data_IF_827522621435
#
_entry.id   IF_827522621435
#
_cell.length_a   1.000
_cell.length_b   1.000
_cell.length_c   1.000
_cell.angle_alpha   90.00
_cell.angle_beta   90.00
_cell.angle_gamma   90.00
#
_symmetry.space_group_name_H-M   'P 1'
#
loop_
_entity.id
_entity.type
_entity.pdbx_description
1 polymer ?
#
# COMPACT_ATOMS: atom_id res chain seq x y z
N UNK A 1 -3.30 -2.79 13.13
CA UNK A 1 -4.28 -3.54 12.22
C UNK A 1 -3.73 -4.06 11.35
N UNK A 2 -4.16 -5.66 11.21
CA UNK A 2 -3.98 -6.42 10.80
C UNK A 2 -4.97 -7.07 9.83
N UNK A 3 -4.91 -6.97 9.05
CA UNK A 3 -6.21 -7.72 7.90
C UNK A 3 -5.43 -8.16 6.43
N UNK A 4 -6.45 -8.73 5.92
CA UNK A 4 -6.45 -9.37 4.42
C UNK A 4 -7.42 -8.75 3.81
N UNK A 5 -6.53 -8.16 2.11
CA UNK A 5 -7.44 -7.89 1.08
C UNK A 5 -7.10 -8.70 0.05
N UNK A 6 -8.23 -9.10 -0.73
CA UNK A 6 -7.88 -10.85 -1.10
C UNK A 6 -6.77 -11.34 -0.92
N UNK A 7 -5.49 -11.62 -1.66
CA UNK A 7 -4.40 -12.43 -1.46
C UNK A 7 -3.39 -11.67 -1.03
N UNK A 8 -3.39 -10.28 -0.88
CA UNK A 8 -2.59 -9.31 -0.06
C UNK A 8 -2.99 -9.02 1.92
N UNK A 9 -1.98 -9.72 2.54
CA UNK A 9 -1.96 -9.28 3.86
C UNK A 9 -1.48 -7.57 4.45
N UNK A 10 -2.10 -7.18 4.63
CA UNK A 10 -1.77 -5.26 5.18
C UNK A 10 -2.15 -5.46 6.65
N UNK A 11 -0.51 -4.82 7.12
CA UNK A 11 -0.44 -4.35 8.51
C UNK A 11 -0.08 -3.15 8.34
N UNK A 12 -1.49 -2.12 8.93
CA UNK A 12 -0.85 -1.04 9.71
C UNK A 12 -0.44 -0.24 11.12
N UNK A 13 0.44 0.42 11.11
CA UNK A 13 0.64 0.70 12.56
C UNK A 13 1.08 2.17 12.48
N UNK A 14 0.76 3.15 13.37
CA UNK A 14 0.65 4.33 14.06
C UNK A 14 2.11 4.00 14.97
N UNK A 15 2.83 4.87 14.44
CA UNK A 15 3.89 5.04 15.55
C UNK A 15 4.37 7.27 15.36
N UNK A 16 4.45 7.50 16.39
CA UNK A 16 5.34 8.78 15.93
C UNK A 16 4.44 9.78 14.70
N UNK A 17 3.04 9.97 14.93
CA UNK A 17 2.51 10.19 14.08
C UNK A 17 2.77 9.86 12.57
N UNK A 18 3.18 9.17 12.49
CA UNK A 18 3.03 8.19 11.02
C UNK A 18 2.53 6.74 10.81
N UNK A 19 1.70 6.57 9.71
CA UNK A 19 1.33 4.88 9.64
C UNK A 19 2.32 4.56 8.40
N UNK A 20 3.14 3.27 9.34
CA UNK A 20 3.90 2.52 8.77
C UNK A 20 2.67 1.50 7.88
N UNK A 21 2.29 1.08 6.83
CA UNK A 21 1.64 0.71 5.94
C UNK A 21 2.68 -0.73 5.33
N UNK A 22 2.57 -1.88 5.84
CA UNK A 22 3.34 -3.44 5.62
C UNK A 22 2.17 -4.09 4.85
N UNK A 23 2.99 -4.84 2.94
CA UNK A 23 2.17 -5.08 2.39
C UNK A 23 2.98 -6.43 2.03
N UNK A 24 2.02 -7.82 2.20
CA UNK A 24 2.39 -9.31 2.16
C UNK A 24 1.48 -10.36 1.51
N UNK A 25 2.11 -11.29 1.08
CA UNK A 25 1.57 -12.08 0.40
C UNK A 25 2.04 -13.48 1.18
N UNK A 26 1.26 -14.23 1.11
CA UNK A 26 1.08 -16.07 1.25
C UNK A 26 1.36 -16.36 -0.23
N UNK A 27 1.24 -15.72 -1.09
CA UNK A 27 1.29 -16.36 -2.92
C UNK A 27 2.74 -15.99 -3.40
N UNK A 28 3.62 -14.99 -2.99
CA UNK A 28 5.35 -14.90 -3.61
C UNK A 28 5.59 -13.40 -2.72
N UNK A 29 6.57 -13.14 -3.45
CA UNK A 29 6.97 -11.50 -2.66
C UNK A 29 6.29 -10.52 -3.49
N UNK A 30 6.03 -9.44 -2.37
CA UNK A 30 5.27 -8.75 -3.00
C UNK A 30 6.33 -7.61 -3.23
N UNK A 31 6.04 -6.90 -4.78
CA UNK A 31 7.09 -5.98 -5.09
C UNK A 31 6.24 -4.62 -5.15
N UNK A 32 6.97 -3.34 -5.28
CA UNK A 32 6.40 -2.32 -5.08
C UNK A 32 6.86 -1.85 -6.96
N UNK A 33 5.73 -1.16 -7.60
CA UNK A 33 6.08 -0.73 -8.79
C UNK A 33 6.03 0.44 -8.99
N UNK A 34 7.67 0.41 -9.24
CA UNK A 34 7.84 2.15 -8.75
C UNK A 34 7.91 3.07 -10.36
N UNK A 35 7.90 2.04 -11.63
CA UNK A 35 7.59 2.80 -12.61
C UNK A 35 6.59 2.82 -13.19
N UNK A 36 5.39 3.03 -12.86
CA UNK A 36 4.25 3.31 -12.92
C UNK A 36 3.94 4.51 -13.78
N UNK A 37 3.85 4.40 -14.84
CA UNK A 37 3.50 5.66 -15.51
C UNK A 37 2.25 5.28 -16.33
N UNK A 38 1.48 4.30 -15.69
CA UNK A 38 0.04 4.91 -15.90
C UNK A 38 -0.68 5.87 -15.85
N UNK A 39 -1.19 6.74 -16.79
CA UNK A 39 -1.85 8.04 -16.45
C UNK A 39 -2.84 7.27 -15.15
N UNK A 40 -2.34 8.22 -13.85
CA UNK A 40 -3.23 7.58 -12.89
C UNK A 40 -4.68 8.68 -12.42
N UNK A 41 -5.82 8.28 -12.33
CA UNK A 41 -6.99 8.62 -12.13
C UNK A 41 -6.88 9.45 -10.68
N UNK A 42 -5.75 9.12 -10.06
CA UNK A 42 -5.53 9.70 -8.92
C UNK A 42 -4.38 10.28 -7.98
N UNK A 43 -3.82 11.44 -7.83
CA UNK A 43 -2.70 12.00 -7.77
C UNK A 43 -1.37 11.17 -7.08
N UNK A 44 -1.76 10.24 -5.81
CA UNK A 44 -1.23 9.80 -4.92
C UNK A 44 -1.43 7.92 -4.73
N UNK A 45 -1.26 7.46 -5.99
CA UNK A 45 -1.57 5.98 -6.42
C UNK A 45 -0.01 5.42 -5.84
N UNK A 46 -0.04 4.15 -5.27
CA UNK A 46 1.33 3.10 -4.93
C UNK A 46 0.49 1.83 -5.34
N UNK A 47 1.14 1.35 -6.39
CA UNK A 47 0.82 0.40 -6.71
C UNK A 47 1.85 -0.96 -6.13
N UNK A 48 1.17 -1.96 -6.03
CA UNK A 48 2.30 -3.12 -5.95
C UNK A 48 1.55 -4.48 -6.47
N UNK A 49 2.46 -6.00 -6.66
CA UNK A 49 1.99 -6.86 -6.98
C UNK A 49 3.40 -7.66 -6.74
N UNK A 50 2.47 -8.69 -6.91
CA UNK A 50 3.01 -10.51 -6.15
C UNK A 50 3.94 -10.45 -7.39
N UNK A 51 5.15 -10.94 -7.27
CA UNK A 51 6.16 -11.11 -8.20
C UNK A 51 5.80 -12.87 -8.30
N UNK A 52 5.68 -13.40 -9.26
CA UNK A 52 5.67 -14.43 -9.45
C UNK A 52 4.91 -15.94 -9.05
N UNK A 53 3.54 -14.88 -8.72
CA UNK A 53 2.24 -15.91 -7.72
C UNK A 53 2.05 -17.46 -7.98
N UNK A 54 2.26 -17.84 -7.14
CA UNK A 54 1.69 -19.41 -7.50
C UNK A 54 0.15 -19.48 -7.43
N UNK A 55 -0.79 -18.67 -7.87
CA UNK A 55 -1.67 -18.69 -8.42
C UNK A 55 -1.91 -17.04 -8.83
N UNK A 56 -3.47 -16.92 -9.68
CA UNK A 56 -3.23 -15.03 -9.85
C UNK A 56 -4.22 -14.82 -8.86
N UNK A 57 -3.67 -13.54 -8.20
CA UNK A 57 -4.22 -12.96 -7.43
C UNK A 57 -6.04 -12.62 -7.50
N UNK A 58 -7.05 -12.93 -6.99
CA UNK A 58 -8.33 -12.23 -7.29
C UNK A 58 -8.68 -10.18 -7.39
N UNK A 59 -8.82 -9.59 -8.09
CA UNK A 59 -9.83 -8.83 -8.48
C UNK A 59 -10.37 -8.70 -7.19
N UNK A 60 -10.59 -7.31 -6.76
CA UNK A 60 -11.27 -6.99 -5.90
C UNK A 60 -11.69 -5.36 -5.65
N UNK A 61 -13.10 -4.96 -5.75
CA UNK A 61 -13.57 -3.41 -6.18
C UNK A 61 -12.72 -2.53 -5.01
N UNK A 62 -12.37 -1.25 -4.96
CA UNK A 62 -12.53 -0.52 -3.91
C UNK A 62 -12.82 -0.42 -2.45
N UNK A 63 -12.03 -0.61 -1.38
CA UNK A 63 -12.41 0.08 -0.18
C UNK A 63 -12.17 0.60 0.95
N UNK A 64 -12.62 1.70 0.78
CA UNK A 64 -12.28 3.00 2.33
C UNK A 64 -11.28 2.17 3.49
N UNK A 65 -10.25 2.64 4.35
CA UNK A 65 -10.36 2.42 5.52
C UNK A 65 -9.76 3.23 6.27
N UNK A 66 -10.05 3.64 7.20
CA UNK A 66 -9.68 5.18 7.96
C UNK A 66 -8.57 3.90 9.56
N UNK A 67 -7.72 5.07 9.81
CA UNK A 67 -6.93 4.85 11.10
C UNK A 67 -6.54 6.11 11.72
N UNK A 68 -7.41 6.70 12.29
CA UNK A 68 -7.19 7.96 13.67
C UNK A 68 -7.50 9.19 12.07
N UNK A 69 -6.96 9.83 11.75
CA UNK A 69 -6.75 10.92 11.00
C UNK A 69 -6.37 10.72 9.64
N UNK A 70 -5.66 9.38 9.19
CA UNK A 70 -5.72 8.41 8.19
C UNK A 70 -6.50 7.83 7.31
N UNK A 71 -6.81 8.51 5.96
CA UNK A 71 -7.15 7.70 5.49
C UNK A 71 -6.33 7.12 4.24
N UNK A 72 -7.18 5.78 3.78
CA UNK A 72 -6.51 5.12 2.16
C UNK A 72 -7.61 4.56 1.63
N UNK A 73 -7.28 4.29 0.60
CA UNK A 73 -8.47 3.46 -0.08
C UNK A 73 -7.24 2.30 -1.03
N UNK A 74 -7.43 0.98 -0.94
CA UNK A 74 -7.32 0.04 -1.81
C UNK A 74 -7.97 -0.82 -2.83
N UNK A 75 -7.67 -0.84 -3.89
CA UNK A 75 -8.29 -1.92 -4.43
C UNK A 75 -7.19 -2.80 -5.39
N UNK A 76 -7.88 -3.99 -5.94
CA UNK A 76 -7.18 -5.12 -6.76
C UNK A 76 -7.23 -5.38 -8.17
N UNK A 77 -6.88 -5.08 -9.19
CA UNK A 77 -7.40 -4.39 -10.43
C UNK A 77 -7.20 -6.18 -11.09
N UNK A 78 -8.00 -5.80 -12.57
CA UNK A 78 -7.67 -8.18 -12.85
C UNK A 78 -6.75 -8.01 -13.34
N UNK A 79 -5.04 -7.31 -13.11
CA UNK A 79 -4.15 -8.25 -13.27
C UNK A 79 -3.74 -8.41 -11.91
N UNK A 80 -3.97 -8.93 -10.64
CA UNK A 80 -4.09 -8.72 -9.36
C UNK A 80 -3.02 -7.65 -8.74
N UNK A 81 -2.83 -6.65 -9.36
CA UNK A 81 -2.09 -5.93 -8.56
C UNK A 81 -2.80 -4.73 -7.61
N UNK A 82 -2.66 -4.48 -7.01
CA UNK A 82 -2.60 -3.73 -5.28
C UNK A 82 -2.30 -2.58 -5.59
N UNK A 83 -3.45 -1.76 -5.73
CA UNK A 83 -3.18 -0.51 -5.58
C UNK A 83 -3.81 0.50 -4.15
N UNK A 84 -2.53 1.26 -3.65
CA UNK A 84 -3.21 2.15 -2.44
C UNK A 84 -3.48 3.45 -2.84
N UNK A 85 -4.18 3.79 -2.77
CA UNK A 85 -4.59 5.77 -2.84
C UNK A 85 -4.89 6.21 -1.79
N UNK A 86 -3.95 7.22 -1.39
CA UNK A 86 -4.14 8.17 -0.21
C UNK A 86 -4.91 9.72 -0.64
N UNK A 87 -5.18 10.66 0.23
CA UNK A 87 -5.55 11.66 -0.08
C UNK A 87 -4.85 12.89 0.64
N UNK A 88 -3.93 12.74 1.22
CA UNK A 88 -2.59 13.63 1.35
C UNK A 88 -1.14 13.43 0.96
N UNK A 89 -0.55 14.57 0.86
CA UNK A 89 0.83 14.31 0.39
C UNK A 89 1.68 13.16 1.58
N UNK A 90 1.36 12.29 1.49
CA UNK A 90 2.19 11.28 2.03
C UNK A 90 3.94 11.05 1.66
N UNK A 91 5.02 11.02 2.41
CA UNK A 91 6.22 10.80 2.10
C UNK A 91 6.12 9.18 2.23
N UNK A 92 6.25 8.78 1.26
CA UNK A 92 6.59 7.35 0.79
C UNK A 92 7.93 7.15 1.25
N UNK A 93 8.11 6.48 2.24
CA UNK A 93 9.69 6.16 2.42
C UNK A 93 9.51 4.50 2.28
N UNK A 94 10.38 3.70 1.07
CA UNK A 94 10.66 2.51 0.94
C UNK A 94 11.61 2.13 2.21
N UNK A 95 11.09 0.59 2.92
CA UNK A 95 12.02 0.06 4.05
C UNK A 95 12.08 -1.34 3.95
N UNK A 96 13.15 -2.14 4.02
CA UNK A 96 13.26 -3.37 3.96
C UNK A 96 13.33 -3.77 5.45
N UNK A 97 12.20 -4.25 5.81
CA UNK A 97 12.40 -4.97 7.31
C UNK A 97 12.58 -6.69 7.52
N UNK A 98 13.45 -6.86 7.96
CA UNK A 98 13.54 -8.43 7.93
C UNK A 98 13.25 -9.20 6.40
N UNK A 99 13.91 -8.52 4.90
CA UNK A 99 14.02 -9.06 4.01
C UNK A 99 12.85 -8.45 3.28
N UNK A 100 11.59 -7.85 4.14
CA UNK A 100 10.68 -7.37 3.27
C UNK A 100 9.97 -6.36 2.79
N UNK A 101 9.63 -6.28 1.83
CA UNK A 101 9.56 -4.79 1.32
C UNK A 101 8.11 -4.37 2.44
N UNK A 102 8.76 -2.54 3.12
CA UNK A 102 7.39 -2.01 3.87
C UNK A 102 7.90 -0.53 3.50
N UNK A 103 6.04 0.18 3.48
CA UNK A 103 6.07 1.29 3.21
C UNK A 103 6.07 1.91 4.46
N UNK A 104 6.14 2.67 4.57
CA UNK A 104 6.31 3.89 5.55
C UNK A 104 5.58 5.05 4.74
N UNK A 105 4.24 5.32 5.03
CA UNK A 105 3.86 6.96 5.10
C UNK A 105 3.60 7.49 6.10
N UNK A 106 4.55 8.30 6.39
CA UNK A 106 4.55 9.69 6.91
C UNK A 106 3.68 10.56 6.46
N UNK A 107 3.05 11.74 7.23
CA UNK A 107 2.39 12.68 7.12
C UNK A 107 3.40 13.38 6.89
N UNK A 108 3.73 14.60 5.94
CA UNK A 108 4.09 15.68 6.20
C UNK A 108 2.84 16.26 7.10
N UNK A 109 3.96 16.17 7.97
CA UNK A 109 3.94 17.10 9.34
C UNK A 109 4.48 18.27 8.41
N UNK A 110 3.65 19.58 8.42
CA UNK A 110 4.43 20.74 8.08
C UNK A 110 5.70 21.39 8.88
N UNK A 111 6.97 21.00 8.54
CA UNK A 111 7.99 21.16 9.32
C UNK A 111 7.90 22.75 9.24
N UNK A 112 6.90 23.53 9.14
CA UNK A 112 6.70 24.96 9.68
C UNK A 112 5.08 25.05 9.43
N UNK A 113 4.33 24.84 10.16
CA UNK A 113 2.78 25.06 10.85
C UNK A 113 2.69 25.49 12.11
#
# INVERSE_FOLDING_TARGET
>A
MLFTFGDYTIRAHELDSKLSVQVTSELGEVVLNDDDKRTSDFPNEVCFYIKNPTQKPEAKGLKKFIFGEYTFILGINYAGELFLFHSVKLTIKKKRIEGKNTLTLAFLNDVRA
#
